data_IF_677573032703
#
_entry.id   IF_677573032703
#
_cell.length_a   1.000
_cell.length_b   1.000
_cell.length_c   1.000
_cell.angle_alpha   90.00
_cell.angle_beta   90.00
_cell.angle_gamma   90.00
#
_symmetry.space_group_name_H-M   'P 1'
#
loop_
_entity.id
_entity.type
_entity.pdbx_description
1 polymer ?
#
# COMPACT_ATOMS: atom_id res chain seq x y z
N UNK A 1 -8.17 0.92 5.44
CA UNK A 1 -6.71 1.16 4.39
C UNK A 1 -7.24 0.97 2.95
N UNK A 2 -6.09 1.58 2.33
CA UNK A 2 -6.42 2.06 1.06
C UNK A 2 -5.78 0.54 -0.22
N UNK A 3 -6.71 0.24 -0.70
CA UNK A 3 -6.55 -0.76 -1.64
C UNK A 3 -5.70 -0.79 -3.21
N UNK A 4 -4.13 -0.03 -2.56
CA UNK A 4 -3.18 -0.09 -3.53
C UNK A 4 -2.17 -1.23 -3.37
N UNK A 5 -1.48 -1.80 -4.44
CA UNK A 5 -0.86 -2.98 -4.45
C UNK A 5 0.56 -2.71 -3.97
N UNK A 6 0.60 -3.78 -3.02
CA UNK A 6 2.21 -3.63 -1.95
C UNK A 6 3.19 -3.16 -2.18
N UNK A 7 3.76 -3.02 -3.43
CA UNK A 7 4.87 -2.24 -3.94
C UNK A 7 4.97 -0.89 -4.04
N UNK A 8 3.31 -0.07 -3.90
CA UNK A 8 2.89 1.21 -3.98
C UNK A 8 2.54 2.01 -2.35
N UNK A 9 1.97 0.78 -1.57
CA UNK A 9 1.66 1.01 -0.19
C UNK A 9 1.73 -0.28 0.61
N UNK A 10 2.22 -0.43 1.51
CA UNK A 10 3.09 -1.24 2.02
C UNK A 10 1.87 -1.63 3.47
N UNK A 11 1.56 -3.10 3.07
CA UNK A 11 0.90 -3.68 3.94
C UNK A 11 0.95 -3.15 5.68
N UNK A 12 1.73 -2.81 6.32
CA UNK A 12 2.33 -2.55 7.65
C UNK A 12 1.96 -1.49 8.28
N UNK A 13 1.78 -0.79 7.08
CA UNK A 13 1.18 0.63 7.08
C UNK A 13 0.19 0.96 8.20
N UNK A 14 -0.98 -0.96 7.57
CA UNK A 14 -2.23 -0.44 8.48
C UNK A 14 -2.05 -0.50 9.99
N UNK A 15 -0.32 -0.80 10.63
CA UNK A 15 -0.43 -1.35 11.59
C UNK A 15 0.34 0.03 12.14
N UNK A 16 1.38 0.46 11.71
CA UNK A 16 2.04 1.53 11.90
C UNK A 16 1.90 3.02 11.99
N UNK A 17 0.76 2.98 11.10
CA UNK A 17 0.37 4.45 10.75
C UNK A 17 -1.16 3.92 9.74
N UNK A 18 -1.69 3.80 11.18
CA UNK A 18 -3.21 3.79 11.13
C UNK A 18 -4.20 4.84 11.64
N UNK A 19 -3.65 5.80 11.48
CA UNK A 19 -4.47 7.09 11.79
C UNK A 19 -3.98 8.21 10.43
N UNK A 20 -4.67 8.56 9.76
CA UNK A 20 -4.74 9.29 8.73
C UNK A 20 -5.04 11.18 8.91
N UNK A 21 -4.17 11.83 8.75
CA UNK A 21 -4.96 13.25 9.01
C UNK A 21 -5.09 13.88 7.97
N UNK A 22 -6.22 13.90 7.54
CA UNK A 22 -6.65 14.58 6.14
C UNK A 22 -8.54 13.78 6.01
N UNK A 23 -9.18 13.53 4.88
CA UNK A 23 -9.85 13.72 4.27
C UNK A 23 -9.83 11.84 3.14
N UNK A 24 -11.15 11.81 3.45
CA UNK A 24 -11.07 10.27 2.28
C UNK A 24 -12.78 10.78 1.65
N UNK A 25 -12.98 10.43 0.70
CA UNK A 25 -14.01 10.04 -0.09
C UNK A 25 -14.14 8.55 -0.57
N UNK A 26 -14.65 7.55 -0.39
CA UNK A 26 -15.07 6.79 -1.01
C UNK A 26 -16.36 6.53 -1.79
N UNK A 27 -16.89 6.06 -2.88
CA UNK A 27 -18.04 5.79 -3.76
C UNK A 27 -17.86 3.86 -4.30
N UNK A 28 -18.43 3.33 -3.49
CA UNK A 28 -19.07 1.94 -4.07
C UNK A 28 -19.98 1.58 -4.32
N UNK A 29 -20.22 0.61 -5.57
CA UNK A 29 -21.20 0.47 -5.87
C UNK A 29 -21.38 -1.35 -6.83
N UNK A 30 -22.46 -1.93 -6.80
CA UNK A 30 -22.15 -3.20 -7.53
C UNK A 30 -21.30 -3.46 -8.77
N UNK A 31 -20.64 -2.64 -9.19
CA UNK A 31 -19.70 -2.63 -10.48
C UNK A 31 -18.37 -1.81 -10.24
N UNK A 32 -18.27 -1.07 -9.67
CA UNK A 32 -17.10 0.30 -9.35
C UNK A 32 -16.65 0.29 -7.75
N UNK A 33 -15.47 0.60 -7.67
CA UNK A 33 -15.32 1.38 -6.21
C UNK A 33 -14.37 2.28 -6.85
N UNK A 34 -14.16 3.59 -6.10
CA UNK A 34 -13.60 4.79 -5.85
C UNK A 34 -13.19 4.70 -4.40
N UNK A 35 -12.07 5.03 -3.89
CA UNK A 35 -11.18 5.56 -3.01
C UNK A 35 -10.25 6.64 -3.43
N UNK A 36 -10.62 7.90 -2.93
CA UNK A 36 -9.59 9.15 -3.23
C UNK A 36 -9.60 9.43 -1.58
N UNK A 37 -8.22 9.55 -1.40
CA UNK A 37 -7.94 10.34 0.04
C UNK A 37 -6.97 11.35 -0.35
N UNK A 38 -6.84 12.23 1.06
CA UNK A 38 -5.18 13.42 0.86
C UNK A 38 -5.33 12.97 2.29
N UNK A 39 -3.70 12.38 3.00
CA UNK A 39 -3.53 12.84 3.93
C UNK A 39 -2.26 13.30 4.39
N UNK A 40 -2.06 14.17 5.83
CA UNK A 40 -1.23 15.17 6.34
C UNK A 40 -0.42 14.65 7.03
N UNK A 41 1.12 14.10 6.62
CA UNK A 41 1.64 12.64 7.47
C UNK A 41 2.47 13.73 8.87
N UNK A 42 2.87 15.04 7.96
CA UNK A 42 3.89 16.10 9.03
C UNK A 42 3.02 17.40 8.59
N UNK A 43 2.85 18.12 9.45
CA UNK A 43 2.14 19.14 9.70
C UNK A 43 3.38 20.56 10.07
N UNK A 44 3.33 21.58 9.49
CA UNK A 44 4.09 22.68 9.81
C UNK A 44 3.66 23.53 10.76
N UNK A 45 4.10 23.75 11.65
CA UNK A 45 3.50 24.79 12.64
C UNK A 45 4.83 26.01 12.86
N UNK A 46 4.34 27.03 13.49
CA UNK A 46 5.26 28.15 13.35
C UNK A 46 6.79 28.14 13.86
N UNK A 47 7.77 28.10 13.58
CA UNK A 47 9.13 27.64 13.56
C UNK A 47 9.43 26.11 14.04
N UNK A 48 9.16 25.29 12.92
CA UNK A 48 8.90 23.69 13.08
C UNK A 48 10.35 23.73 12.38
N UNK A 49 10.47 22.91 13.01
CA UNK A 49 12.33 22.00 12.47
C UNK A 49 12.14 21.35 11.32
N UNK A 50 11.39 20.59 10.96
CA UNK A 50 10.78 19.55 9.96
C UNK A 50 10.17 20.08 8.86
N UNK A 51 10.10 19.79 7.88
CA UNK A 51 9.51 19.90 6.75
C UNK A 51 8.30 19.37 6.54
N UNK A 52 7.05 19.72 6.05
CA UNK A 52 5.75 19.40 5.59
C UNK A 52 5.76 18.50 5.12
N UNK A 53 4.88 17.28 5.02
CA UNK A 53 4.48 15.91 4.07
C UNK A 53 3.02 15.98 4.21
N UNK A 54 2.97 15.45 2.68
CA UNK A 54 1.72 15.33 2.58
C UNK A 54 1.58 14.00 1.40
N UNK A 55 0.56 13.23 1.64
CA UNK A 55 0.49 12.28 0.75
C UNK A 55 -1.32 12.13 0.26
N UNK A 56 -1.73 11.78 -1.23
CA UNK A 56 -2.59 11.71 -1.33
C UNK A 56 -2.68 10.99 -2.33
N UNK A 57 -3.70 9.48 -2.49
CA UNK A 57 -3.67 8.73 -3.72
C UNK A 57 -5.38 8.66 -4.03
N UNK A 58 -5.26 7.60 -5.39
CA UNK A 58 -6.32 7.24 -5.69
C UNK A 58 -6.44 5.85 -6.06
N UNK A 59 -7.45 5.30 -5.71
CA UNK A 59 -8.15 4.12 -6.11
C UNK A 59 -8.71 3.52 -7.18
N UNK A 60 -9.46 3.52 -8.26
CA UNK A 60 -10.63 3.35 -8.91
C UNK A 60 -10.93 1.86 -9.37
N UNK A 61 -11.67 0.67 -9.48
CA UNK A 61 -11.57 -0.73 -9.96
C UNK A 61 -12.75 -0.78 -10.43
N UNK A 62 -12.89 -0.94 -11.76
CA UNK A 62 -14.11 -0.90 -12.28
C UNK A 62 -14.52 -2.53 -12.40
N UNK A 63 -15.57 -3.63 -12.82
CA UNK A 63 -15.57 -4.76 -13.22
C UNK A 63 -16.24 -4.11 -14.47
N UNK A 64 -15.18 -4.99 -15.12
CA UNK A 64 -15.03 -4.95 -16.64
C UNK A 64 -16.02 -6.41 -16.98
N UNK A 65 -16.27 -7.34 -16.90
CA UNK A 65 -17.13 -8.55 -17.05
C UNK A 65 -17.77 -9.29 -16.01
N UNK A 66 -18.65 -9.51 -15.40
CA UNK A 66 -19.10 -10.50 -14.59
C UNK A 66 -20.30 -11.38 -15.12
N UNK A 67 -19.97 -12.66 -14.93
CA UNK A 67 -21.06 -13.40 -15.35
C UNK A 67 -20.27 -15.26 -14.74
N UNK A 68 -21.59 -15.56 -13.93
CA UNK A 68 -21.66 -16.37 -13.14
C UNK A 68 -20.81 -16.29 -12.38
N UNK A 69 -19.80 -17.42 -12.14
CA UNK A 69 -18.72 -17.69 -10.77
C UNK A 69 -17.52 -16.28 -11.36
N UNK A 70 -17.37 -15.86 -12.77
CA UNK A 70 -15.94 -15.58 -13.08
C UNK A 70 -16.55 -13.90 -12.93
N UNK A 71 -15.66 -12.91 -12.14
CA UNK A 71 -15.34 -11.57 -12.43
C UNK A 71 -13.86 -11.08 -12.99
N UNK A 72 -13.75 -9.77 -14.08
CA UNK A 72 -12.96 -9.36 -14.22
C UNK A 72 -12.61 -8.11 -13.91
N UNK A 73 -11.89 -7.60 -13.18
CA UNK A 73 -12.09 -6.35 -13.01
C UNK A 73 -10.98 -5.52 -13.21
N UNK A 74 -10.45 -4.36 -13.64
CA UNK A 74 -9.66 -3.30 -13.95
C UNK A 74 -9.27 -2.17 -13.23
N UNK A 75 -8.12 -2.56 -11.92
CA UNK A 75 -7.74 -1.37 -10.99
C UNK A 75 -6.90 -0.24 -11.68
N UNK A 76 -6.81 0.91 -11.53
CA UNK A 76 -6.85 1.82 -11.89
C UNK A 76 -6.11 2.46 -10.42
N UNK A 77 -4.66 2.64 -9.99
CA UNK A 77 -4.44 3.63 -8.61
C UNK A 77 -3.42 4.53 -9.00
N UNK A 78 -3.12 5.43 -8.16
CA UNK A 78 -1.92 6.56 -8.21
C UNK A 78 -1.56 6.87 -7.06
N UNK A 79 -0.83 7.47 -6.74
CA UNK A 79 0.26 7.65 -5.17
C UNK A 79 0.85 9.07 -5.46
N UNK A 80 0.94 9.91 -4.65
CA UNK A 80 1.85 11.26 -4.99
C UNK A 80 1.80 11.40 -3.55
N UNK A 81 3.04 11.88 -3.38
CA UNK A 81 4.06 11.83 -1.85
C UNK A 81 4.90 13.49 -2.13
N UNK A 82 4.31 14.60 -1.63
CA UNK A 82 5.04 15.87 -1.60
C UNK A 82 5.80 16.03 -0.20
N UNK A 83 6.66 16.29 -0.14
CA UNK A 83 7.38 17.05 1.27
C UNK A 83 8.52 18.36 0.88
N UNK A 84 7.96 19.15 1.78
CA UNK A 84 9.09 20.38 1.68
C UNK A 84 8.13 21.31 1.13
N UNK A 85 8.49 23.03 0.35
CA UNK A 85 8.02 23.60 -0.21
C UNK A 85 7.69 25.42 0.60
N UNK A 86 7.55 24.97 1.79
CA UNK A 86 7.37 26.13 2.59
C UNK A 86 8.60 26.59 3.43
N UNK A 87 9.70 25.70 3.60
CA UNK A 87 10.58 26.24 4.41
C UNK A 87 12.18 25.12 4.01
N UNK A 88 12.55 25.57 2.62
CA UNK A 88 13.51 24.66 1.53
C UNK A 88 14.37 25.45 2.19
N UNK A 89 15.67 24.71 2.58
CA UNK A 89 17.40 24.74 2.74
C UNK A 89 18.22 24.01 1.68
N UNK A 90 18.98 24.56 1.73
CA UNK A 90 20.14 23.62 0.66
C UNK A 90 20.23 22.29 1.18
N UNK A 91 20.09 21.70 2.59
CA UNK A 91 20.13 20.36 3.04
C UNK A 91 18.37 19.54 2.81
N UNK A 92 17.87 20.65 2.90
CA UNK A 92 16.11 19.98 2.86
C UNK A 92 15.18 20.83 1.86
N UNK A 93 15.52 19.93 0.28
CA UNK A 93 14.54 20.41 -0.61
C UNK A 93 13.52 19.77 -0.98
N UNK A 94 12.83 20.23 -1.62
CA UNK A 94 11.46 19.77 -2.34
C UNK A 94 11.61 18.56 -2.65
N UNK A 95 10.80 17.53 -2.23
CA UNK A 95 10.67 16.14 -3.27
C UNK A 95 9.04 16.11 -3.53
N UNK A 96 8.85 15.46 -4.77
CA UNK A 96 7.31 15.24 -4.97
C UNK A 96 7.75 14.04 -6.19
N UNK A 97 6.92 12.89 -5.76
CA UNK A 97 6.76 11.57 -6.01
C UNK A 97 5.68 11.20 -6.51
N UNK A 98 5.32 10.22 -7.93
CA UNK A 98 4.77 10.09 -8.19
C UNK A 98 4.76 8.37 -8.33
N UNK A 99 4.23 7.32 -7.97
CA UNK A 99 3.34 6.22 -7.95
C UNK A 99 2.14 5.85 -8.73
N UNK A 100 2.35 4.78 -9.92
CA UNK A 100 0.88 4.42 -9.74
C UNK A 100 0.54 3.33 -10.88
N UNK A 101 -0.29 2.45 -11.02
CA UNK A 101 -0.10 1.33 -11.37
C UNK A 101 -1.50 1.22 -11.98
N UNK A 102 -1.53 0.42 -13.60
CA UNK A 102 -2.83 0.02 -13.69
C UNK A 102 -2.56 -1.82 -13.91
N UNK A 103 -3.65 -2.38 -13.58
CA UNK A 103 -4.23 -3.86 -13.42
C UNK A 103 -5.36 -4.45 -14.37
N UNK A 104 -5.21 -5.63 -13.72
CA UNK A 104 -6.20 -6.60 -14.21
C UNK A 104 -6.36 -7.88 -13.01
N UNK A 105 -8.07 -8.11 -12.42
CA UNK A 105 -8.04 -8.96 -11.76
C UNK A 105 -8.85 -9.89 -11.87
N UNK A 106 -8.75 -11.38 -11.34
CA UNK A 106 -9.82 -12.26 -12.17
C UNK A 106 -9.85 -13.01 -10.61
N UNK A 107 -11.67 -12.94 -10.63
CA UNK A 107 -11.88 -13.78 -9.51
C UNK A 107 -12.74 -15.25 -9.98
N UNK A 108 -13.17 -16.41 -9.37
CA UNK A 108 -13.59 -17.34 -9.55
C UNK A 108 -13.78 -17.99 -8.67
N UNK A 109 -15.23 -18.33 -8.19
CA UNK A 109 -16.24 -19.00 -7.28
C UNK A 109 -16.07 -20.16 -7.54
N UNK A 110 -15.27 -20.64 -6.47
CA UNK A 110 -15.85 -22.34 -6.34
C UNK A 110 -16.50 -22.45 -5.56
N UNK A 111 -17.07 -23.63 -5.31
CA UNK A 111 -18.22 -23.97 -3.67
C UNK A 111 -17.41 -24.07 -2.48
N UNK A 112 -15.85 -24.16 -2.48
CA UNK A 112 -15.48 -23.94 -1.23
C UNK A 112 -13.58 -23.28 -1.25
N UNK A 113 -13.86 -22.71 -2.28
CA UNK A 113 -12.57 -21.69 -2.47
C UNK A 113 -13.05 -20.66 -3.74
N UNK A 114 -11.94 -20.01 -3.44
CA UNK A 114 -12.18 -18.55 -4.79
C UNK A 114 -10.83 -18.75 -5.03
N UNK A 115 -10.93 -18.89 -6.90
CA UNK A 115 -9.68 -18.71 -7.02
C UNK A 115 -8.94 -16.85 -7.46
N UNK A 116 -8.03 -16.74 -6.74
CA UNK A 116 -8.09 -15.17 -7.67
C UNK A 116 -6.48 -15.28 -8.09
N UNK A 117 -6.26 -13.96 -9.24
CA UNK A 117 -5.54 -13.37 -9.43
C UNK A 117 -5.27 -11.26 -9.98
N UNK A 118 -3.94 -11.06 -9.36
CA UNK A 118 -4.45 -9.79 -9.43
C UNK A 118 -2.83 -8.89 -9.83
N UNK A 119 -3.07 -8.90 -11.41
CA UNK A 119 -1.66 -8.55 -11.55
C UNK A 119 -1.48 -6.94 -12.49
N UNK A 120 -0.50 -6.30 -12.00
CA UNK A 120 -0.36 -4.69 -12.25
C UNK A 120 1.01 -4.63 -13.10
N UNK A 121 1.09 -3.76 -13.86
CA UNK A 121 1.99 -3.03 -14.47
C UNK A 121 2.51 -1.52 -13.73
N UNK A 122 3.40 -1.60 -12.61
CA UNK A 122 3.48 0.00 -11.63
C UNK A 122 4.61 0.69 -12.43
N UNK A 123 4.68 1.99 -11.78
CA UNK A 123 5.57 2.93 -12.14
C UNK A 123 6.23 3.88 -11.18
N UNK A 124 6.72 4.70 -11.15
CA UNK A 124 7.53 5.25 -10.33
C UNK A 124 8.22 6.81 -11.32
N UNK A 125 7.86 7.61 -10.62
CA UNK A 125 8.90 8.93 -11.35
C UNK A 125 8.96 10.30 -10.46
N UNK A 126 9.97 10.56 -10.38
CA UNK A 126 10.39 11.70 -9.30
C UNK A 126 10.13 12.99 -10.06
N UNK A 127 9.45 13.70 -9.85
CA UNK A 127 8.93 14.97 -10.02
C UNK A 127 9.77 16.12 -9.86
N UNK A 128 10.70 15.48 -8.48
CA UNK A 128 11.07 16.97 -7.49
C UNK A 128 11.89 17.34 -8.54
N UNK A 129 12.22 19.27 -7.82
CA UNK A 129 13.25 20.23 -9.17
C UNK A 129 14.74 19.57 -8.68
N UNK A 130 15.36 19.42 -7.18
CA UNK A 130 16.31 18.76 -7.35
C UNK A 130 16.41 17.69 -7.21
N UNK A 131 16.96 16.80 -8.13
CA UNK A 131 16.90 15.51 -8.41
C UNK A 131 18.06 14.74 -6.90
N UNK A 132 17.77 14.16 -6.04
CA UNK A 132 18.38 13.25 -4.67
C UNK A 132 18.26 11.95 -4.65
N UNK A 133 17.15 11.45 -5.76
CA UNK A 133 16.97 10.00 -5.72
C UNK A 133 17.70 9.38 -6.59
N UNK A 134 18.33 8.21 -6.17
CA UNK A 134 19.23 7.58 -7.57
C UNK A 134 18.65 7.33 -8.72
N UNK A 135 16.81 6.87 -9.01
CA UNK A 135 16.53 6.64 -10.03
C UNK A 135 15.23 7.95 -10.24
N UNK A 136 15.16 8.42 -11.21
CA UNK A 136 14.03 9.40 -11.23
C UNK A 136 12.66 8.87 -12.02
N UNK A 137 12.91 7.80 -12.32
CA UNK A 137 11.60 6.98 -13.18
C UNK A 137 12.17 5.48 -12.87
N UNK A 138 11.03 4.88 -12.80
CA UNK A 138 10.87 3.06 -13.00
C UNK A 138 9.86 2.28 -12.95
N UNK A 139 9.92 1.15 -13.11
CA UNK A 139 8.81 0.39 -13.20
C UNK A 139 8.78 -0.81 -13.03
N UNK A 140 7.62 -1.62 -12.30
CA UNK A 140 7.76 -2.91 -12.11
C UNK A 140 6.59 -3.92 -13.11
N UNK A 141 6.44 -5.25 -12.85
CA UNK A 141 5.47 -6.05 -12.81
C UNK A 141 5.31 -6.88 -11.94
N UNK A 142 4.08 -6.93 -11.05
CA UNK A 142 4.11 -7.49 -10.00
C UNK A 142 2.45 -8.14 -10.39
N UNK A 143 2.62 -9.96 -10.77
CA UNK A 143 1.47 -10.90 -10.82
C UNK A 143 1.98 -11.56 -9.48
N UNK A 144 0.47 -11.58 -8.97
CA UNK A 144 -0.62 -12.55 -8.01
C UNK A 144 -1.42 -13.59 -8.12
N UNK A 145 -1.47 -14.70 -8.37
CA UNK A 145 -2.22 -15.99 -8.23
C UNK A 145 -2.47 -16.48 -6.81
N UNK A 146 -3.87 -16.72 -6.60
CA UNK A 146 -3.88 -17.06 -5.04
C UNK A 146 -5.51 -18.16 -5.20
N UNK A 147 -5.26 -18.74 -4.02
CA UNK A 147 -6.47 -19.44 -3.68
C UNK A 147 -7.16 -19.25 -2.48
N UNK A 148 -8.23 -18.47 -1.98
CA UNK A 148 -8.69 -18.14 -0.87
C UNK A 148 -9.93 -19.42 -0.51
N UNK A 149 -9.32 -20.10 0.96
CA UNK A 149 -10.21 -21.09 0.72
C UNK A 149 -10.78 -20.22 2.56
N UNK A 150 -12.09 -21.01 3.59
CA UNK A 150 -12.17 -20.47 4.79
C UNK A 150 -11.21 -20.33 5.89
N UNK A 151 -10.44 -21.12 5.77
CA UNK A 151 -9.07 -20.78 6.43
C UNK A 151 -8.13 -20.10 6.33
N UNK A 152 -7.60 -19.62 5.16
CA UNK A 152 -6.34 -19.06 4.63
C UNK A 152 -6.87 -18.80 3.39
N UNK A 153 -5.74 -17.71 2.43
CA UNK A 153 -5.97 -17.08 1.65
C UNK A 153 -4.10 -17.68 1.39
N UNK A 154 -3.99 -18.27 -0.08
CA UNK A 154 -2.42 -18.57 -0.55
C UNK A 154 -2.14 -18.06 -1.60
N UNK A 155 -1.05 -17.21 -1.47
CA UNK A 155 -0.90 -16.27 -2.74
C UNK A 155 0.70 -16.85 -3.34
N UNK A 156 0.87 -16.70 -4.24
CA UNK A 156 2.13 -16.53 -5.38
C UNK A 156 2.14 -15.45 -5.71
N UNK A 157 3.47 -14.79 -5.96
CA UNK A 157 3.54 -13.69 -6.06
C UNK A 157 4.67 -13.58 -6.92
N UNK A 158 4.88 -12.53 -8.03
CA UNK A 158 6.17 -13.17 -8.74
C UNK A 158 6.18 -10.92 -8.65
N UNK A 159 7.60 -10.42 -8.37
CA UNK A 159 7.99 -9.31 -8.84
C UNK A 159 8.86 -8.96 -9.50
N UNK A 160 8.80 -8.29 -10.33
CA UNK A 160 10.09 -7.79 -11.76
C UNK A 160 9.89 -6.16 -11.41
N UNK A 161 11.20 -5.65 -11.23
CA UNK A 161 11.12 -3.99 -10.87
C UNK A 161 12.76 -3.67 -12.08
N UNK A 162 12.88 -2.35 -12.02
CA UNK A 162 13.66 -1.91 -13.21
C UNK A 162 13.50 -0.19 -12.64
N UNK A 163 14.02 -0.05 -11.57
CA UNK A 163 14.32 1.47 -10.77
C UNK A 163 13.44 1.63 -10.15
N UNK A 164 12.98 0.95 -9.86
CA UNK A 164 11.48 1.38 -8.82
C UNK A 164 11.89 1.71 -7.29
N UNK A 165 11.23 2.63 -7.39
CA UNK A 165 10.91 3.24 -5.81
C UNK A 165 9.36 3.35 -5.06
N UNK A 166 9.39 3.72 -3.81
CA UNK A 166 7.81 3.91 -3.70
C UNK A 166 8.36 4.66 -2.06
N UNK A 167 7.45 6.16 -2.11
CA UNK A 167 7.70 6.32 -0.33
C UNK A 167 6.78 5.13 0.68
N UNK A 168 5.87 4.93 0.04
CA UNK A 168 4.88 4.29 1.22
C UNK A 168 5.34 2.71 0.85
N UNK A 169 5.67 2.32 -0.38
CA UNK A 169 5.47 0.69 -0.73
C UNK A 169 6.76 -0.09 0.13
N UNK A 170 6.38 -1.36 0.07
CA UNK A 170 7.51 -2.18 0.93
C UNK A 170 8.77 -2.22 0.52
N UNK A 171 9.43 -1.62 1.34
CA UNK A 171 11.27 -1.59 0.83
C UNK A 171 11.48 -2.96 0.22
N UNK A 172 11.00 -3.76 -0.30
CA UNK A 172 11.67 -4.92 -0.31
C UNK A 172 11.58 -5.08 -1.64
N UNK A 173 10.51 -4.22 -2.79
CA UNK A 173 10.07 -4.07 -3.82
C UNK A 173 11.24 -3.16 -4.46
N UNK A 174 11.93 -2.18 -3.71
CA UNK A 174 13.07 -1.07 -4.02
C UNK A 174 13.48 -1.66 -4.50
N UNK A 175 13.98 -0.40 -5.68
CA UNK A 175 15.44 -0.79 -6.37
C UNK A 175 16.82 -0.02 -5.44
N UNK A 176 16.43 0.41 -4.45
CA UNK A 176 16.83 1.05 -3.55
C UNK A 176 16.85 0.82 -2.21
N UNK A 177 17.93 0.16 -1.35
CA UNK A 177 17.50 0.38 0.23
C UNK A 177 17.66 1.62 0.86
N UNK A 178 16.22 2.00 1.81
CA UNK A 178 16.54 2.39 3.05
C UNK A 178 16.84 2.15 4.08
N UNK A 179 17.35 1.15 4.44
CA UNK A 179 17.30 0.43 5.83
C UNK A 179 18.85 0.91 6.03
N UNK A 180 19.03 1.13 7.44
CA UNK A 180 20.19 1.84 7.74
C UNK A 180 21.83 1.43 7.70
N UNK A 181 21.36 -0.42 7.71
CA UNK A 181 22.61 -1.70 7.81
C UNK A 181 22.65 -1.50 6.21
N UNK A 182 22.03 -1.10 5.00
CA UNK A 182 22.03 -1.32 3.76
C UNK A 182 21.94 -0.27 2.60
N UNK A 183 22.76 1.22 3.85
CA UNK A 183 22.37 2.42 3.25
C UNK A 183 23.14 2.39 1.77
N UNK A 184 22.95 2.74 0.76
CA UNK A 184 23.52 3.00 -0.41
C UNK A 184 23.74 1.46 -1.13
N UNK A 185 23.16 0.62 -0.74
CA UNK A 185 22.54 -0.78 -1.64
C UNK A 185 21.68 -0.52 -2.79
N UNK A 186 22.04 -0.54 -4.05
CA UNK A 186 21.07 -0.33 -4.90
C UNK A 186 20.69 -1.41 -5.67
N UNK A 187 19.88 -2.11 -6.48
CA UNK A 187 19.99 -3.06 -7.60
C UNK A 187 19.04 -2.58 -8.66
N UNK A 188 19.27 -2.47 -9.68
CA UNK A 188 18.60 -1.99 -11.12
C UNK A 188 17.20 -2.59 -11.19
N UNK A 189 17.88 -4.09 -11.51
CA UNK A 189 16.72 -4.92 -11.96
C UNK A 189 16.42 -5.53 -10.55
N UNK A 190 15.31 -5.87 -10.09
CA UNK A 190 14.94 -6.85 -8.95
C UNK A 190 13.73 -7.61 -9.09
N UNK A 191 14.16 -8.85 -9.06
CA UNK A 191 13.10 -10.24 -8.86
C UNK A 191 12.85 -11.21 -7.95
N UNK A 192 11.57 -11.09 -7.69
CA UNK A 192 11.34 -11.80 -5.96
C UNK A 192 10.16 -12.41 -6.56
N UNK A 193 10.30 -13.62 -6.06
CA UNK A 193 9.53 -15.07 -5.87
C UNK A 193 8.78 -14.66 -4.16
N UNK A 194 7.35 -14.65 -4.11
CA UNK A 194 6.67 -14.71 -2.07
C UNK A 194 6.01 -16.06 -2.57
N UNK A 195 5.65 -16.34 -1.60
CA UNK A 195 4.76 -16.82 -1.20
C UNK A 195 4.04 -16.49 0.16
N UNK A 196 2.61 -16.70 -0.22
CA UNK A 196 2.30 -15.90 0.98
C UNK A 196 1.04 -16.55 2.08
N UNK A 197 0.65 -17.07 3.02
CA UNK A 197 -0.02 -17.65 3.97
C UNK A 197 -1.04 -16.44 4.50
N UNK A 198 -2.25 -16.31 4.27
CA UNK A 198 -2.96 -14.94 4.78
C UNK A 198 -4.04 -15.77 5.66
N UNK A 199 -4.16 -15.86 6.69
CA UNK A 199 -5.02 -16.34 7.84
C UNK A 199 -5.78 -15.58 8.85
N UNK A 200 -7.28 -15.28 8.54
CA UNK A 200 -8.23 -14.45 9.65
C UNK A 200 -9.11 -14.92 10.45
N UNK A 201 -8.88 -15.14 11.70
CA UNK A 201 -9.46 -15.95 12.60
C UNK A 201 -10.58 -15.34 13.91
N UNK A 202 -11.79 -15.13 13.26
CA UNK A 202 -12.64 -14.09 14.24
C UNK A 202 -12.58 -14.90 15.38
N UNK A 203 -12.45 -14.44 16.92
CA UNK A 203 -12.88 -15.06 17.90
C UNK A 203 -13.87 -14.40 18.74
N UNK A 204 -14.44 -13.27 18.35
CA UNK A 204 -15.48 -13.02 18.88
C UNK A 204 -16.10 -11.71 18.16
N UNK A 205 -17.52 -11.26 17.53
CA UNK A 205 -17.86 -9.89 16.84
C UNK A 205 -16.81 -8.71 16.83
N UNK A 206 -16.52 -8.62 17.71
CA UNK A 206 -15.22 -7.47 17.60
C UNK A 206 -14.14 -7.87 18.09
N UNK A 207 -13.60 -8.69 17.44
CA UNK A 207 -12.19 -9.23 17.94
C UNK A 207 -11.57 -10.76 17.06
N UNK A 208 -10.55 -10.09 16.16
CA UNK A 208 -9.94 -11.40 15.04
C UNK A 208 -8.63 -11.01 15.29
N UNK A 209 -8.05 -12.24 15.25
CA UNK A 209 -6.61 -12.37 14.58
C UNK A 209 -6.11 -13.00 13.61
N UNK A 210 -5.27 -11.59 13.04
CA UNK A 210 -4.67 -12.29 11.94
C UNK A 210 -3.30 -12.86 12.01
N UNK A 211 -2.90 -13.38 10.46
CA UNK A 211 -1.38 -13.94 10.70
C UNK A 211 -0.91 -14.19 9.32
N UNK A 212 0.22 -13.46 8.64
CA UNK A 212 0.82 -13.42 7.70
C UNK A 212 1.94 -14.04 7.48
N UNK A 213 2.14 -14.92 6.81
CA UNK A 213 3.74 -15.70 6.64
C UNK A 213 3.64 -15.53 5.37
N UNK A 214 5.01 -15.51 5.15
CA UNK A 214 5.97 -14.71 3.61
C UNK A 214 7.06 -15.08 3.90
N UNK A 215 7.53 -16.45 3.47
CA UNK A 215 9.09 -16.38 2.62
C UNK A 215 9.31 -16.11 1.46
N UNK A 216 10.12 -15.38 0.53
CA UNK A 216 10.40 -15.09 -1.03
C UNK A 216 11.72 -15.80 -0.80
N UNK A 217 11.88 -15.32 -2.45
CA UNK A 217 13.40 -16.17 -3.10
C UNK A 217 13.92 -14.71 -3.72
N UNK A 218 15.06 -13.60 -3.47
CA UNK A 218 15.41 -12.93 -4.39
C UNK A 218 16.26 -13.60 -5.68
N UNK A 219 15.23 -13.46 -6.65
CA UNK A 219 15.76 -14.39 -8.05
C UNK A 219 17.04 -13.91 -8.79
N UNK A 220 17.68 -12.57 -8.38
CA UNK A 220 18.81 -12.05 -8.75
C UNK A 220 20.08 -12.56 -7.99
N UNK A 221 19.96 -13.13 -6.28
CA UNK A 221 20.76 -13.19 -5.86
C UNK A 221 20.86 -14.99 -5.21
N UNK A 222 20.57 -16.05 -6.16
CA UNK A 222 19.99 -17.49 -6.00
C UNK A 222 20.81 -17.95 -4.60
N UNK A 223 21.76 -17.17 -4.11
CA UNK A 223 23.04 -17.42 -2.92
C UNK A 223 22.36 -17.06 -1.44
N UNK A 224 21.10 -16.12 -1.58
CA UNK A 224 20.86 -15.94 -0.41
C UNK A 224 19.34 -16.60 -0.36
N UNK A 225 19.47 -17.73 0.78
CA UNK A 225 18.17 -18.17 1.21
C UNK A 225 17.49 -17.61 2.18
N UNK A 226 16.39 -17.52 1.68
CA UNK A 226 15.10 -17.17 2.14
C UNK A 226 14.81 -16.35 3.53
N UNK A 227 14.87 -14.80 3.34
CA UNK A 227 14.18 -14.45 5.17
C UNK A 227 13.36 -14.90 5.22
N UNK A 228 12.65 -15.78 6.18
CA UNK A 228 10.78 -15.73 6.57
C UNK A 228 10.43 -14.66 7.37
N UNK A 229 9.79 -14.12 6.95
CA UNK A 229 8.91 -12.99 7.79
C UNK A 229 8.10 -13.49 8.47
N UNK A 230 8.28 -13.71 9.31
CA UNK A 230 6.76 -13.98 10.02
C UNK A 230 6.32 -12.42 11.12
N UNK A 231 4.96 -12.16 9.58
CA UNK A 231 4.38 -10.75 10.15
C UNK A 231 3.48 -11.29 11.16
N UNK A 232 3.26 -11.13 12.16
CA UNK A 232 3.03 -10.22 13.84
C UNK A 232 1.58 -10.73 13.58
N UNK A 233 0.43 -11.51 14.37
CA UNK A 233 -0.34 -11.47 14.83
C UNK A 233 -1.06 -10.23 15.34
N UNK A 234 -1.92 -9.50 14.58
CA UNK A 234 -2.91 -8.73 14.22
C UNK A 234 -4.14 -8.75 15.08
N UNK A 235 -4.31 -8.05 16.27
CA UNK A 235 -5.33 -7.84 17.00
C UNK A 235 -6.15 -6.66 16.97
N UNK A 236 -7.18 -7.18 16.07
CA UNK A 236 -7.99 -5.55 15.91
C UNK A 236 -9.04 -5.82 16.45
N UNK A 237 -9.73 -4.54 17.03
CA UNK A 237 -10.88 -4.28 17.94
C UNK A 237 -12.23 -3.31 16.95
N UNK A 238 -13.00 -4.20 16.34
CA UNK A 238 -13.66 -3.61 15.58
C UNK A 238 -14.45 -2.56 16.74
N UNK A 239 -14.34 -1.05 16.49
CA UNK A 239 -15.12 -0.11 17.37
C UNK A 239 -16.33 0.16 16.99
N UNK A 240 -17.59 0.08 16.97
CA UNK A 240 -18.79 0.59 16.02
C UNK A 240 -18.64 1.78 16.34
N UNK A 241 -17.98 2.92 16.02
CA UNK A 241 -18.59 4.24 16.52
C UNK A 241 -20.30 4.63 15.74
N UNK A 242 -20.91 4.57 16.92
CA UNK A 242 -22.71 5.40 15.69
C UNK A 242 -22.22 6.59 15.94
N UNK A 243 -22.79 7.56 15.10
CA UNK A 243 -23.01 8.67 15.09
C UNK A 243 -23.87 9.63 16.17
N UNK A 244 -24.23 8.48 17.14
CA UNK A 244 -24.86 8.78 18.52
C UNK A 244 -23.65 9.18 19.69
N UNK A 245 -22.39 9.03 19.20
CA UNK A 245 -21.53 8.66 20.26
C UNK A 245 -20.78 10.29 20.21
N UNK A 246 -21.05 11.08 19.22
CA UNK A 246 -20.75 12.52 18.84
C UNK A 246 -21.39 13.41 19.08
N UNK A 247 -21.48 13.62 21.03
CA UNK A 247 -22.04 14.65 21.35
C UNK A 247 -21.01 15.72 21.47
N UNK A 248 -21.09 16.81 20.96
CA UNK A 248 -20.30 18.26 20.68
C UNK A 248 -20.92 18.76 21.71
N UNK A 249 -21.12 18.86 23.01
CA UNK A 249 -21.46 20.04 23.76
C UNK A 249 -20.54 21.10 23.31
N UNK A 250 -21.43 22.18 22.52
CA UNK A 250 -20.79 23.49 22.42
C UNK A 250 -21.09 24.18 23.26
N UNK A 251 -20.16 24.46 24.38
CA UNK A 251 -20.69 25.53 25.31
C UNK A 251 -20.36 26.91 24.80
N UNK A 252 -21.17 27.59 24.30
CA UNK A 252 -21.23 28.69 23.90
C UNK A 252 -21.30 29.82 25.05
N UNK A 253 -20.09 30.08 25.90
CA UNK A 253 -19.45 31.20 26.26
C UNK A 253 -19.35 32.14 25.81
N UNK A 254 -20.60 33.16 25.43
CA UNK A 254 -20.14 34.63 25.12
C UNK A 254 -20.68 35.17 26.28
N UNK A 255 -19.20 36.03 27.18
CA UNK A 255 -19.26 37.24 27.51
C UNK A 255 -17.92 37.67 27.39
#
# INVERSE_FOLDING_TARGET
SHRLPEPIYNYDRIITDNIEYGTQFILENANSNLDVWLNWENMIYKISPVQEKISGGLHYQKNIYKKGNLTIAAPIDLLVFHKGGQIDTPDRYLVSILNSSFGLTFSYALPKATLHSENYLITYKDFSFTKQNQYLQGQGLYLNLGVKTKMADFILSYWQGEGFQSTHGAPIFSSVSSQINNNGFHQDERSLLFFRIISEFPISENFSISSRIEPYIDLNNWNHVAESYLNVVHVGEKINITPEDYVYDVETDCN
#
